data_IF_078603326432
#
_entry.id   IF_078603326432
#
_cell.length_a   1.000
_cell.length_b   1.000
_cell.length_c   1.000
_cell.angle_alpha   90.00
_cell.angle_beta   90.00
_cell.angle_gamma   90.00
#
_symmetry.space_group_name_H-M   'P 1'
#
loop_
_entity.id
_entity.type
_entity.pdbx_description
1 polymer ?
#
# COMPACT_ATOMS: atom_id res chain seq x y z
N UNK A 1 6.54 52.78 34.24
CA UNK A 1 5.86 52.53 33.44
C UNK A 1 6.85 52.77 32.41
N UNK A 2 7.11 51.42 31.52
CA UNK A 2 7.87 51.07 30.40
C UNK A 2 8.04 49.67 30.19
N UNK A 3 6.70 49.18 29.67
CA UNK A 3 6.80 47.44 29.08
C UNK A 3 8.55 47.72 28.24
N UNK A 4 8.93 46.28 28.24
CA UNK A 4 9.87 45.81 26.78
C UNK A 4 9.06 44.48 27.39
N UNK A 5 8.49 43.58 25.97
CA UNK A 5 8.44 42.25 26.03
C UNK A 5 9.61 41.78 25.00
N UNK A 6 10.39 40.53 25.44
CA UNK A 6 10.52 40.22 24.14
C UNK A 6 10.13 38.47 24.03
N UNK A 7 10.30 38.24 22.47
CA UNK A 7 9.39 36.47 22.43
C UNK A 7 10.05 35.42 23.03
N UNK A 8 9.30 34.61 22.65
CA UNK A 8 9.70 33.07 23.11
C UNK A 8 10.62 32.77 22.05
N UNK A 9 11.56 32.44 22.04
CA UNK A 9 12.95 31.52 21.41
C UNK A 9 12.03 29.97 20.80
N UNK A 10 11.56 30.19 19.73
CA UNK A 10 11.03 29.16 18.90
C UNK A 10 12.68 27.82 18.66
N UNK A 11 12.11 26.99 19.20
CA UNK A 11 12.92 25.98 19.01
C UNK A 11 13.85 25.44 17.29
N UNK A 12 15.09 25.67 16.66
CA UNK A 12 15.53 25.37 15.84
C UNK A 12 16.33 24.07 15.74
N UNK A 13 15.58 23.20 15.00
CA UNK A 13 15.96 21.98 14.78
C UNK A 13 16.95 22.45 13.79
N UNK A 14 18.25 21.55 14.29
CA UNK A 14 19.48 21.52 13.67
C UNK A 14 19.61 20.41 12.63
N UNK A 15 19.23 20.82 11.25
CA UNK A 15 19.77 19.53 9.93
C UNK A 15 21.19 20.63 9.57
N UNK A 16 22.28 19.01 8.96
CA UNK A 16 23.13 19.28 9.12
C UNK A 16 23.81 20.55 7.85
N UNK A 17 25.15 20.76 8.28
CA UNK A 17 26.40 21.75 7.79
C UNK A 17 25.18 23.68 7.09
N UNK A 18 24.89 23.93 8.15
CA UNK A 18 25.76 25.51 7.37
C UNK A 18 23.92 26.51 7.29
N UNK A 19 22.64 25.89 6.99
CA UNK A 19 21.74 26.10 7.05
C UNK A 19 20.50 26.47 7.63
N UNK A 20 20.41 26.99 8.89
CA UNK A 20 19.24 26.71 9.79
C UNK A 20 17.93 27.58 9.30
N UNK A 21 17.43 26.31 8.82
CA UNK A 21 15.72 26.50 8.19
C UNK A 21 15.03 26.44 9.37
N UNK A 22 13.88 27.70 9.23
CA UNK A 22 13.22 27.79 10.63
C UNK A 22 11.67 26.72 10.44
N UNK A 23 11.63 25.77 11.37
CA UNK A 23 10.47 24.65 11.23
C UNK A 23 9.17 25.15 10.51
N UNK A 24 9.13 25.80 10.16
CA UNK A 24 8.00 26.19 9.16
C UNK A 24 8.40 25.86 7.33
N UNK A 25 9.51 26.43 7.53
CA UNK A 25 10.04 26.09 6.12
C UNK A 25 10.62 24.39 6.22
N UNK A 26 10.77 23.75 7.01
CA UNK A 26 10.81 22.29 6.82
C UNK A 26 9.69 21.81 6.76
N UNK A 27 8.71 22.22 7.33
CA UNK A 27 6.87 21.56 6.83
C UNK A 27 6.39 21.86 5.47
N UNK A 28 7.20 23.05 5.75
CA UNK A 28 6.37 23.49 3.62
C UNK A 28 7.59 22.44 2.52
N UNK A 29 8.67 22.56 2.85
CA UNK A 29 9.21 21.63 1.84
C UNK A 29 8.64 20.10 2.39
N UNK A 30 8.70 19.41 3.57
CA UNK A 30 7.83 18.24 3.15
C UNK A 30 6.32 17.89 2.28
N UNK A 31 5.71 19.22 2.36
CA UNK A 31 4.22 19.56 1.89
C UNK A 31 4.72 19.85 0.43
N UNK A 32 5.83 20.57 0.00
CA UNK A 32 5.71 20.17 -1.23
C UNK A 32 6.43 18.82 -1.85
N UNK A 33 7.42 18.09 -1.14
CA UNK A 33 7.87 17.13 -1.52
C UNK A 33 6.69 15.85 -1.55
N UNK A 34 5.27 16.33 -0.85
CA UNK A 34 4.11 15.13 -0.68
C UNK A 34 3.54 15.61 -2.00
N UNK A 35 3.19 16.43 -2.44
CA UNK A 35 2.43 16.82 -3.17
C UNK A 35 3.26 16.98 -4.92
N UNK A 36 4.55 16.97 -5.07
CA UNK A 36 5.06 16.50 -5.90
C UNK A 36 4.98 14.57 -6.45
N UNK A 37 4.92 14.05 -4.98
CA UNK A 37 4.81 12.69 -5.06
C UNK A 37 3.58 12.32 -5.25
N UNK A 38 2.34 12.93 -4.71
CA UNK A 38 1.05 13.14 -5.64
C UNK A 38 0.97 13.23 -7.07
N UNK A 39 1.55 13.99 -7.60
CA UNK A 39 1.56 14.47 -8.91
C UNK A 39 2.03 12.92 -9.44
N UNK A 40 2.91 12.30 -9.42
CA UNK A 40 3.41 11.37 -9.88
C UNK A 40 2.77 9.68 -9.07
N UNK A 41 1.49 9.77 -8.99
CA UNK A 41 1.27 8.34 -8.39
C UNK A 41 0.61 7.73 -9.81
N UNK A 42 0.91 6.78 -10.08
CA UNK A 42 0.21 6.28 -11.33
C UNK A 42 -1.43 6.46 -11.30
N UNK A 43 -2.67 6.36 -11.88
CA UNK A 43 -3.38 6.16 -12.15
C UNK A 43 -3.65 5.37 -12.04
N UNK A 44 -4.94 4.71 -11.60
CA UNK A 44 -6.13 3.05 -11.71
C UNK A 44 -5.95 2.63 -12.94
N UNK A 45 -5.47 1.30 -13.72
CA UNK A 45 -5.73 1.27 -14.92
C UNK A 45 -6.64 0.19 -15.18
N UNK A 46 -6.41 -1.01 -15.60
CA UNK A 46 -7.85 -1.94 -15.55
C UNK A 46 -7.55 -3.02 -14.24
N UNK A 47 -9.11 -3.21 -14.14
CA UNK A 47 -8.78 -4.00 -12.99
C UNK A 47 -9.54 -5.44 -13.47
N UNK A 48 -8.82 -6.71 -13.75
CA UNK A 48 -9.61 -7.59 -14.62
C UNK A 48 -9.83 -8.73 -13.62
N UNK A 49 -10.92 -8.56 -13.15
CA UNK A 49 -11.22 -10.17 -12.45
C UNK A 49 -11.45 -11.72 -13.70
N UNK A 50 -10.58 -12.77 -12.68
CA UNK A 50 -11.04 -14.04 -13.02
C UNK A 50 -11.19 -14.75 -12.33
N UNK A 51 -12.04 -16.25 -12.33
CA UNK A 51 -11.67 -17.22 -11.50
C UNK A 51 -10.90 -18.23 -11.45
N UNK A 52 -9.99 -18.69 -10.52
CA UNK A 52 -9.40 -19.50 -10.61
C UNK A 52 -10.04 -21.15 -10.90
N UNK A 53 -8.70 -21.46 -11.79
CA UNK A 53 -9.84 -22.99 -12.51
C UNK A 53 -9.82 -24.02 -11.49
N UNK A 54 -9.32 -24.02 -10.37
CA UNK A 54 -9.66 -24.85 -8.98
C UNK A 54 -9.66 -23.90 -7.90
N UNK A 55 -10.33 -24.63 -6.88
CA UNK A 55 -10.74 -24.12 -5.53
C UNK A 55 -9.39 -24.54 -4.58
N UNK A 56 -9.04 -24.58 -3.67
CA UNK A 56 -7.64 -24.70 -2.12
C UNK A 56 -8.44 -25.16 -1.59
N UNK A 57 -7.50 -26.06 -1.01
CA UNK A 57 -8.00 -26.71 0.21
C UNK A 57 -7.69 -25.58 1.45
N UNK A 58 -8.60 -25.25 2.75
CA UNK A 58 -8.39 -24.91 3.70
C UNK A 58 -6.45 -25.50 4.16
N UNK A 59 -5.97 -26.56 3.95
CA UNK A 59 -4.90 -26.89 5.02
C UNK A 59 -3.73 -26.10 4.16
N UNK A 60 -3.88 -26.39 2.27
CA UNK A 60 -3.23 -25.75 1.24
C UNK A 60 -3.05 -24.44 1.44
N UNK A 61 -3.99 -23.73 1.69
CA UNK A 61 -4.19 -21.81 1.55
C UNK A 61 -3.08 -21.23 1.83
N UNK A 62 -2.23 -21.47 3.12
CA UNK A 62 -1.23 -20.60 3.74
C UNK A 62 -0.04 -20.89 2.85
N UNK A 63 0.22 -22.11 2.33
CA UNK A 63 1.52 -22.69 1.61
C UNK A 63 1.12 -22.16 0.03
N UNK A 64 0.12 -21.83 -0.98
CA UNK A 64 -0.61 -21.33 -1.89
C UNK A 64 -0.05 -19.61 -1.86
N UNK A 65 -0.73 -18.91 -0.92
CA UNK A 65 0.12 -17.84 -0.46
C UNK A 65 1.03 -17.29 -0.51
N UNK A 66 2.43 -18.39 0.22
CA UNK A 66 4.02 -18.26 0.22
C UNK A 66 3.84 -18.35 -0.80
N UNK A 67 3.59 -19.62 -1.93
CA UNK A 67 4.47 -19.57 -3.08
C UNK A 67 4.03 -18.49 -4.19
N UNK A 68 2.63 -17.68 -3.80
CA UNK A 68 2.36 -16.51 -4.72
C UNK A 68 2.97 -15.37 -4.55
N UNK A 69 3.45 -14.97 -3.10
CA UNK A 69 3.90 -13.65 -2.80
C UNK A 69 5.43 -13.63 -2.91
N UNK A 70 6.11 -15.23 -2.87
CA UNK A 70 7.40 -15.55 -2.76
C UNK A 70 8.04 -15.31 -1.83
N UNK A 71 9.52 -15.26 -1.72
CA UNK A 71 10.47 -14.93 -0.69
C UNK A 71 10.26 -13.35 -0.52
N UNK A 72 10.80 -13.13 0.87
CA UNK A 72 11.35 -11.51 1.21
C UNK A 72 10.83 -11.36 2.24
N UNK A 73 10.43 -9.70 2.49
CA UNK A 73 9.67 -9.01 3.48
C UNK A 73 8.39 -8.65 2.89
N UNK A 74 7.06 -9.20 3.42
CA UNK A 74 6.00 -8.95 2.62
C UNK A 74 5.58 -7.73 3.52
N UNK A 75 4.76 -7.00 2.86
CA UNK A 75 4.24 -5.64 3.44
C UNK A 75 2.65 -5.05 3.26
N UNK A 76 1.81 -4.14 4.17
CA UNK A 76 0.57 -3.85 3.47
C UNK A 76 1.04 -2.59 2.90
N UNK A 77 2.22 -1.96 2.37
CA UNK A 77 2.12 -0.74 1.45
C UNK A 77 2.07 -0.67 0.34
N UNK A 78 0.79 -0.01 -0.32
CA UNK A 78 0.22 -0.09 -1.49
C UNK A 78 1.59 0.65 -2.66
N UNK A 79 1.94 -0.59 -3.91
CA UNK A 79 2.84 -0.27 -4.71
C UNK A 79 2.72 1.29 -5.56
N UNK A 80 1.60 1.54 -5.56
CA UNK A 80 0.92 2.56 -6.30
C UNK A 80 1.03 4.00 -5.42
N UNK A 81 0.44 3.70 -4.04
CA UNK A 81 0.43 5.21 -3.02
C UNK A 81 1.39 5.39 -2.66
N UNK A 82 2.07 4.04 -1.92
CA UNK A 82 3.19 4.26 -0.73
C UNK A 82 2.57 4.14 0.56
N UNK A 83 1.02 4.22 0.59
CA UNK A 83 -0.05 4.04 1.67
C UNK A 83 -0.50 2.79 2.23
N UNK A 84 -0.54 2.53 3.58
CA UNK A 84 -0.72 1.45 4.13
C UNK A 84 -2.55 0.64 3.26
N UNK A 85 -2.40 0.00 3.38
CA UNK A 85 -3.52 -1.14 2.89
C UNK A 85 -4.05 -2.34 3.59
N UNK A 86 -5.18 -2.02 4.24
CA UNK A 86 -5.19 -3.13 5.27
C UNK A 86 -6.01 -4.02 5.30
N UNK A 87 -6.14 -4.40 3.49
CA UNK A 87 -6.59 -4.99 2.97
C UNK A 87 -5.69 -6.11 1.89
N UNK A 88 -5.06 -5.49 2.08
CA UNK A 88 -3.96 -6.26 1.71
C UNK A 88 -2.46 -6.86 2.07
N UNK A 89 -2.12 -7.66 1.21
CA UNK A 89 -0.32 -8.00 1.88
C UNK A 89 0.05 -7.96 0.14
N UNK A 90 1.00 -7.27 -0.34
CA UNK A 90 2.01 -7.16 -1.14
C UNK A 90 3.28 -8.28 -0.62
N UNK A 91 4.08 -8.86 -2.06
CA UNK A 91 4.98 -9.44 -2.41
C UNK A 91 6.37 -8.33 -1.97
N UNK A 92 7.63 -8.29 -1.63
CA UNK A 92 8.55 -8.00 -1.13
C UNK A 92 8.72 -6.63 -2.90
N UNK A 93 8.62 -7.40 -3.97
CA UNK A 93 8.83 -6.62 -4.80
C UNK A 93 7.68 -5.86 -5.71
N UNK A 94 6.56 -5.65 -4.54
CA UNK A 94 5.09 -4.92 -4.65
C UNK A 94 4.67 -5.53 -6.13
N UNK A 95 5.01 -6.67 -6.51
CA UNK A 95 4.45 -7.25 -8.09
C UNK A 95 3.06 -7.85 -7.75
N UNK A 96 2.42 -8.09 -6.43
CA UNK A 96 1.88 -9.07 -6.50
C UNK A 96 1.14 -8.98 -5.00
N UNK A 97 -0.14 -9.21 -5.19
CA UNK A 97 -0.57 -9.07 -3.35
C UNK A 97 -1.96 -9.99 -3.26
N UNK A 98 -2.34 -10.21 -2.24
CA UNK A 98 -3.02 -10.85 -1.61
C UNK A 98 -4.45 -9.83 -0.90
N UNK A 99 -5.08 -9.85 -1.58
CA UNK A 99 -6.39 -9.08 -1.05
C UNK A 99 -7.63 -9.57 -0.08
N UNK A 100 -7.95 -9.82 0.86
CA UNK A 100 -8.71 -9.93 1.79
C UNK A 100 -9.29 -8.81 2.57
N UNK A 101 -10.43 -8.45 1.95
CA UNK A 101 -11.24 -7.39 2.72
C UNK A 101 -12.18 -7.73 3.51
N UNK A 102 -13.21 -7.03 3.90
CA UNK A 102 -15.04 -7.00 4.54
C UNK A 102 -15.47 -8.00 3.79
N UNK A 103 -15.57 -7.72 2.85
CA UNK A 103 -16.46 -8.84 1.92
C UNK A 103 -16.20 -10.22 1.55
N UNK A 104 -14.97 -10.34 2.09
CA UNK A 104 -14.66 -11.96 1.81
C UNK A 104 -13.93 -12.47 3.61
N UNK A 105 -13.85 -11.47 4.95
CA UNK A 105 -14.06 -11.87 5.90
C UNK A 105 -15.04 -12.38 6.57
N UNK A 106 -16.92 -11.42 6.24
CA UNK A 106 -17.81 -11.68 6.03
C UNK A 106 -18.72 -12.79 5.35
N UNK A 107 -17.76 -13.36 4.26
CA UNK A 107 -18.69 -14.43 3.82
C UNK A 107 -18.95 -15.87 4.46
N UNK A 108 -20.12 -16.45 4.06
CA UNK A 108 -20.07 -17.54 4.52
C UNK A 108 -18.93 -18.91 4.54
N UNK A 109 -18.69 -19.70 5.38
CA UNK A 109 -17.38 -20.75 5.43
C UNK A 109 -17.34 -21.12 4.07
N UNK A 110 -18.18 -21.72 2.89
CA UNK A 110 -18.81 -22.20 1.92
C UNK A 110 -18.14 -21.57 0.41
N UNK A 111 -18.46 -19.89 0.78
CA UNK A 111 -18.38 -19.18 -0.13
C UNK A 111 -16.85 -18.32 0.18
N UNK A 112 -16.07 -18.72 1.04
CA UNK A 112 -15.05 -18.13 1.44
C UNK A 112 -13.71 -18.47 0.21
N UNK A 113 -13.23 -16.70 -0.01
CA UNK A 113 -12.06 -16.68 -0.82
C UNK A 113 -11.23 -15.52 -0.86
N UNK A 114 -9.99 -15.75 -1.41
CA UNK A 114 -9.57 -14.64 -1.65
C UNK A 114 -8.94 -13.82 -2.61
N UNK A 115 -8.53 -12.90 -3.11
CA UNK A 115 -7.79 -12.45 -4.65
C UNK A 115 -6.25 -12.83 -4.42
N UNK A 116 -5.45 -13.41 -5.46
CA UNK A 116 -4.41 -13.00 -5.76
C UNK A 116 -4.44 -12.32 -6.90
N UNK A 117 -3.92 -10.84 -6.88
CA UNK A 117 -3.76 -9.73 -7.56
C UNK A 117 -2.33 -9.88 -8.16
N UNK A 118 -1.65 -9.59 -9.42
CA UNK A 118 -0.57 -9.24 -9.79
C UNK A 118 -0.88 -7.98 -10.40
N UNK A 119 0.29 -6.81 -10.17
CA UNK A 119 0.48 -5.61 -10.51
C UNK A 119 1.50 -5.14 -12.04
N UNK A 120 0.91 -4.31 -12.71
CA UNK A 120 1.51 -4.17 -13.90
C UNK A 120 1.52 -2.28 -14.07
N UNK A 121 2.61 -1.79 -13.95
CA UNK A 121 3.21 -0.60 -13.94
C UNK A 121 2.79 -0.24 -15.38
N UNK A 122 1.94 0.34 -16.18
CA UNK A 122 2.33 0.90 -17.20
C UNK A 122 2.65 2.36 -17.61
N UNK A 123 4.30 2.64 -17.92
CA UNK A 123 4.59 3.80 -17.81
C UNK A 123 4.08 4.70 -18.89
N UNK A 124 3.97 4.35 -20.00
CA UNK A 124 3.61 5.19 -21.05
C UNK A 124 2.28 5.71 -20.91
N UNK A 125 1.31 5.51 -20.30
CA UNK A 125 -0.09 5.61 -19.63
C UNK A 125 0.11 6.08 -17.98
N UNK A 126 1.40 6.11 -17.74
CA UNK A 126 1.63 6.33 -16.01
C UNK A 126 -0.24 6.09 -14.90
N UNK A 127 -0.26 4.73 -15.48
CA UNK A 127 -1.22 3.47 -14.91
C UNK A 127 -0.82 2.48 -14.29
N UNK A 128 -1.32 1.93 -12.92
CA UNK A 128 -0.79 0.74 -12.40
C UNK A 128 -2.27 0.05 -12.99
N UNK A 129 -2.15 -1.16 -13.53
CA UNK A 129 -2.81 -2.40 -14.14
C UNK A 129 -3.03 -3.34 -13.07
N UNK A 130 -4.55 -4.17 -12.98
CA UNK A 130 -4.25 -5.31 -11.81
C UNK A 130 -4.88 -6.10 -12.49
N UNK A 131 -4.18 -7.32 -12.26
CA UNK A 131 -5.02 -8.89 -13.19
C UNK A 131 -5.48 -9.46 -11.70
N UNK A 132 -6.33 -9.85 -11.43
CA UNK A 132 -7.15 -10.15 -10.22
C UNK A 132 -7.72 -11.82 -10.46
N UNK A 133 -6.92 -12.37 -9.17
CA UNK A 133 -8.11 -13.67 -9.76
C UNK A 133 -8.34 -13.91 -8.27
N UNK A 134 -9.58 -14.96 -8.37
CA UNK A 134 -10.64 -15.05 -7.33
C UNK A 134 -9.85 -16.69 -7.20
N UNK A 135 -9.86 -17.08 -5.57
CA UNK A 135 -9.34 -18.17 -5.25
C UNK A 135 -10.10 -18.57 -4.18
N UNK A 136 -11.35 -19.48 -4.61
CA UNK A 136 -12.14 -20.14 -3.53
C UNK A 136 -11.41 -21.29 -2.22
N UNK A 137 -11.78 -21.45 -1.64
CA UNK A 137 -11.08 -21.69 -0.37
C UNK A 137 -12.26 -22.54 0.48
N UNK A 138 -12.77 -23.11 0.26
CA UNK A 138 -14.56 -23.38 0.50
C UNK A 138 -14.24 -24.56 1.87
N UNK A 139 -14.66 -24.05 3.13
CA UNK A 139 -14.47 -24.62 4.59
C UNK A 139 -16.02 -25.45 4.40
N UNK A 140 -15.84 -27.22 4.29
CA UNK A 140 -16.36 -28.09 4.40
C UNK A 140 -16.30 -27.85 6.60
N UNK A 141 -18.14 -27.29 6.79
CA UNK A 141 -18.48 -27.71 7.77
C UNK A 141 -18.62 -29.34 8.55
#
# INVERSE_FOLDING_TARGET
>A
MAVAGLTPVGELAKVGKGVKMTANAVESVKTAERVAEAKNIPGRGYHKEVYANKPVKVQDAVTKWDEFLGTGTHTNIHPRTGLEDADRIFSADGTRSLRFGSHEMNSKPSKFHYHEEIWTYDPVNNVMNVDNTLVRVPYKK
#
